data_IF_421089952793
#
_entry.id   IF_421089952793
#
_cell.length_a   1.000
_cell.length_b   1.000
_cell.length_c   1.000
_cell.angle_alpha   90.00
_cell.angle_beta   90.00
_cell.angle_gamma   90.00
#
_symmetry.space_group_name_H-M   'P 1'
#
loop_
_entity.id
_entity.type
_entity.pdbx_description
1 polymer ?
#
# COMPACT_ATOMS: atom_id res chain seq x y z
N UNK A 1 29.84 12.16 -14.76
CA UNK A 1 28.82 12.44 -15.89
C UNK A 1 27.48 12.05 -15.88
N UNK A 2 26.90 11.52 -14.44
CA UNK A 2 25.24 11.43 -14.92
C UNK A 2 24.84 12.33 -14.09
N UNK A 3 25.57 12.94 -13.05
CA UNK A 3 24.54 14.52 -12.41
C UNK A 3 23.77 15.47 -13.13
N UNK A 4 24.45 15.41 -14.71
CA UNK A 4 23.75 16.87 -15.23
C UNK A 4 22.76 16.79 -16.31
N UNK A 5 22.15 15.31 -16.51
CA UNK A 5 20.92 14.77 -17.17
C UNK A 5 19.98 15.27 -16.64
N UNK A 6 19.91 15.56 -15.38
CA UNK A 6 18.40 15.97 -14.75
C UNK A 6 18.65 17.52 -14.42
N UNK A 7 19.48 18.12 -15.41
CA UNK A 7 18.86 19.81 -15.68
C UNK A 7 18.10 20.35 -16.90
N UNK A 8 17.66 19.53 -16.42
CA UNK A 8 15.80 20.43 -17.19
C UNK A 8 14.63 20.04 -16.09
N UNK A 9 14.40 21.21 -15.23
CA UNK A 9 13.30 20.92 -14.13
C UNK A 9 12.24 20.61 -15.35
N UNK A 10 12.07 19.42 -14.93
CA UNK A 10 10.38 18.85 -15.53
C UNK A 10 9.59 19.35 -13.99
N UNK A 11 8.85 20.34 -14.35
CA UNK A 11 8.03 21.17 -13.17
C UNK A 11 7.02 19.75 -12.45
N UNK A 12 7.77 19.38 -11.85
CA UNK A 12 7.20 17.98 -10.70
C UNK A 12 5.48 18.59 -10.27
N UNK A 13 4.78 18.11 -10.86
CA UNK A 13 3.84 18.97 -10.00
C UNK A 13 2.83 17.50 -9.37
N UNK A 14 2.09 17.61 -7.92
CA UNK A 14 1.05 16.99 -7.47
C UNK A 14 0.61 15.26 -8.05
N UNK A 15 -0.03 16.15 -9.11
CA UNK A 15 -0.52 14.62 -10.31
C UNK A 15 0.23 13.92 -11.01
N UNK A 16 1.54 14.86 -11.04
CA UNK A 16 3.08 13.90 -11.75
C UNK A 16 3.27 12.42 -10.42
N UNK A 17 3.48 12.95 -9.41
CA UNK A 17 3.80 12.12 -7.98
C UNK A 17 2.96 11.01 -8.00
N UNK A 18 1.80 11.25 -8.40
CA UNK A 18 0.53 10.79 -7.99
C UNK A 18 0.23 9.71 -8.64
N UNK A 19 0.71 10.15 -10.48
CA UNK A 19 0.52 9.19 -11.32
C UNK A 19 1.80 8.17 -11.68
N UNK A 20 2.90 8.32 -10.86
CA UNK A 20 3.85 7.79 -11.03
C UNK A 20 3.35 6.89 -9.64
N UNK A 21 3.38 6.61 -8.80
CA UNK A 21 2.94 5.91 -7.82
C UNK A 21 1.78 4.59 -7.87
N UNK A 22 0.63 5.24 -8.92
CA UNK A 22 0.15 4.45 -9.13
C UNK A 22 0.17 3.44 -10.31
N UNK A 23 1.19 4.25 -10.63
CA UNK A 23 1.49 3.46 -11.88
C UNK A 23 2.89 2.84 -11.51
N UNK A 24 3.49 2.82 -10.62
CA UNK A 24 4.50 1.49 -10.14
C UNK A 24 3.37 0.61 -9.55
N UNK A 25 2.50 1.18 -8.28
CA UNK A 25 1.94 -0.13 -7.89
C UNK A 25 1.14 -1.27 -8.79
N UNK A 26 0.66 -0.52 -10.36
CA UNK A 26 0.10 -1.50 -11.13
C UNK A 26 1.56 -2.13 -11.87
N UNK A 27 2.55 -2.07 -11.79
CA UNK A 27 3.34 -2.17 -12.87
C UNK A 27 4.37 -3.47 -11.59
N UNK A 28 3.97 -3.75 -9.99
CA UNK A 28 4.38 -4.11 -9.20
C UNK A 28 3.03 -5.35 -8.59
N UNK A 29 2.02 -4.95 -9.35
CA UNK A 29 0.53 -5.87 -8.88
C UNK A 29 0.77 -7.54 -8.80
N UNK A 30 0.33 -7.94 -7.88
CA UNK A 30 0.63 -9.44 -7.92
C UNK A 30 -0.70 -10.03 -8.78
N UNK A 31 -1.84 -9.43 -9.41
CA UNK A 31 -2.48 -9.80 -10.08
C UNK A 31 -1.99 -9.68 -11.70
N UNK A 32 -1.38 -8.72 -11.72
CA UNK A 32 -0.69 -8.83 -13.73
C UNK A 32 -1.22 -7.82 -13.95
N UNK A 33 -1.17 -6.84 -15.04
CA UNK A 33 -2.11 -6.02 -16.08
C UNK A 33 -3.47 -6.35 -16.43
N UNK A 34 -3.78 -7.94 -16.18
CA UNK A 34 -5.06 -8.26 -16.85
C UNK A 34 -6.41 -8.30 -15.71
N UNK A 35 -5.71 -8.25 -14.29
CA UNK A 35 -6.04 -8.23 -12.94
C UNK A 35 -6.67 -6.53 -12.80
N UNK A 36 -5.56 -6.23 -13.15
CA UNK A 36 -5.45 -4.22 -13.16
C UNK A 36 -7.01 -4.57 -14.01
N UNK A 37 -6.86 -4.02 -15.00
CA UNK A 37 -7.74 -4.10 -16.40
C UNK A 37 -8.84 -4.49 -16.58
N UNK A 38 -8.96 -5.60 -15.86
CA UNK A 38 -10.63 -6.57 -14.99
C UNK A 38 -10.86 -5.66 -13.85
N UNK A 39 -10.53 -5.63 -12.93
CA UNK A 39 -10.91 -4.67 -11.88
C UNK A 39 -11.31 -3.42 -12.03
N UNK A 40 -10.63 -2.42 -13.07
CA UNK A 40 -11.01 -1.10 -13.71
C UNK A 40 -12.15 -1.36 -14.51
N UNK A 41 -12.36 -2.43 -14.82
CA UNK A 41 -13.62 -2.64 -16.55
C UNK A 41 -15.16 -2.76 -15.49
N UNK A 42 -14.70 -3.69 -13.65
CA UNK A 42 -15.70 -4.07 -13.01
C UNK A 42 -16.17 -2.85 -12.69
N UNK A 43 -15.36 -1.64 -12.28
CA UNK A 43 -15.76 -0.84 -11.34
C UNK A 43 -16.53 0.62 -12.55
N UNK A 44 -16.10 0.47 -13.77
CA UNK A 44 -16.83 1.04 -14.83
C UNK A 44 -18.17 0.75 -15.16
N UNK A 45 -18.23 -0.19 -15.36
CA UNK A 45 -19.75 -1.25 -15.38
C UNK A 45 -20.43 -0.93 -14.57
N UNK A 46 -19.76 -0.80 -12.65
CA UNK A 46 -20.64 -0.98 -11.73
C UNK A 46 -21.11 0.79 -11.84
N UNK A 47 -20.58 1.67 -12.43
CA UNK A 47 -20.96 3.34 -12.18
C UNK A 47 -21.88 3.56 -13.14
N UNK A 48 -21.66 2.38 -14.68
CA UNK A 48 -22.48 2.84 -15.57
C UNK A 48 -23.84 2.25 -15.28
N UNK A 49 -23.87 1.31 -14.34
CA UNK A 49 -25.46 0.38 -14.42
C UNK A 49 -25.99 1.42 -12.74
N UNK A 50 -25.27 2.62 -12.16
CA UNK A 50 -25.82 2.95 -11.11
C UNK A 50 -26.55 4.00 -11.77
N UNK A 51 -27.79 4.14 -11.00
CA UNK A 51 -29.13 5.06 -11.17
C UNK A 51 -28.53 6.76 -11.29
N UNK A 52 -28.68 7.46 -11.41
CA UNK A 52 -28.13 8.84 -11.57
C UNK A 52 -28.14 9.69 -10.21
N UNK A 53 -29.07 9.15 -9.52
CA UNK A 53 -29.55 9.20 -8.25
C UNK A 53 -28.98 8.87 -7.37
N UNK A 54 -27.53 8.00 -7.31
CA UNK A 54 -26.76 7.59 -6.47
C UNK A 54 -25.25 7.50 -6.96
N UNK A 55 -25.16 8.08 -8.25
CA UNK A 55 -23.72 8.45 -8.45
C UNK A 55 -23.32 8.90 -7.29
N UNK A 56 -23.86 9.73 -6.61
CA UNK A 56 -22.83 10.73 -5.65
C UNK A 56 -22.13 10.31 -4.36
N UNK A 57 -22.36 8.69 -4.15
CA UNK A 57 -22.20 7.77 -3.27
C UNK A 57 -21.12 7.02 -3.74
N UNK A 58 -20.52 6.91 -5.71
CA UNK A 58 -19.71 6.12 -5.72
C UNK A 58 -18.46 6.89 -6.17
N UNK A 59 -17.14 5.92 -5.44
CA UNK A 59 -15.96 6.60 -5.75
C UNK A 59 -14.94 6.69 -7.18
N UNK A 60 -15.47 7.66 -7.56
CA UNK A 60 -15.07 8.15 -9.20
C UNK A 60 -13.44 8.03 -9.54
N UNK A 61 -13.33 8.35 -8.62
CA UNK A 61 -11.29 7.97 -8.38
C UNK A 61 -11.07 6.35 -8.70
N UNK A 62 -12.19 5.66 -8.71
CA UNK A 62 -11.90 4.18 -8.63
C UNK A 62 -11.89 3.42 -10.03
N UNK A 63 -12.37 4.47 -10.92
CA UNK A 63 -12.23 4.26 -12.64
C UNK A 63 -11.04 4.29 -12.97
N UNK A 64 -10.02 5.18 -12.60
CA UNK A 64 -8.51 5.29 -13.15
C UNK A 64 -7.86 4.77 -12.06
N UNK A 65 -7.97 4.78 -10.60
CA UNK A 65 -7.02 4.51 -9.79
C UNK A 65 -7.65 2.95 -8.79
N UNK A 66 -6.83 1.80 -9.13
CA UNK A 66 -7.46 0.08 -8.55
C UNK A 66 -7.44 0.46 -7.03
N UNK A 67 -6.46 1.26 -6.47
CA UNK A 67 -5.87 1.19 -5.04
C UNK A 67 -6.85 2.51 -4.23
N UNK A 68 -7.87 1.96 -3.09
CA UNK A 68 -8.75 2.65 -2.71
C UNK A 68 -7.88 3.22 -1.71
N UNK A 69 -7.07 2.84 -0.80
CA UNK A 69 -5.93 3.10 0.13
C UNK A 69 -4.87 4.08 -0.17
N UNK A 70 -5.16 4.66 -1.67
CA UNK A 70 -3.96 5.58 -2.05
C UNK A 70 -4.61 6.54 -2.90
N UNK A 71 -4.63 8.04 -2.42
CA UNK A 71 -5.23 9.01 -2.87
C UNK A 71 -4.64 10.21 -2.67
N UNK A 72 -4.94 11.02 -3.10
CA UNK A 72 -3.99 12.79 -2.71
C UNK A 72 -5.84 13.08 -2.23
N UNK A 73 -5.30 13.21 -0.71
CA UNK A 73 -6.45 14.04 0.19
C UNK A 73 -6.52 15.76 0.36
N UNK A 74 -5.50 16.41 -0.15
CA UNK A 74 -5.98 17.68 -0.04
C UNK A 74 -4.68 18.27 -0.75
N UNK A 75 -4.72 19.62 -1.32
CA UNK A 75 -3.57 20.05 -2.27
C UNK A 75 -4.48 20.39 -3.13
N UNK A 76 -3.41 21.52 -4.17
CA UNK A 76 -4.33 21.14 -6.08
C UNK A 76 -3.35 20.89 -6.81
N UNK A 77 -3.73 19.66 -7.61
CA UNK A 77 -2.90 18.82 -8.72
C UNK A 77 -1.95 19.57 -9.81
N UNK A 78 -2.46 20.76 -9.80
CA UNK A 78 -1.32 21.15 -10.62
C UNK A 78 -0.42 22.45 -9.40
N UNK A 79 0.00 21.79 -8.50
CA UNK A 79 0.65 22.07 -7.62
C UNK A 79 2.45 21.67 -7.56
N UNK A 80 3.24 22.65 -7.24
CA UNK A 80 4.43 22.18 -7.75
C UNK A 80 5.37 21.44 -6.78
N UNK A 81 5.68 20.30 -6.69
CA UNK A 81 6.28 19.50 -5.40
C UNK A 81 7.93 19.43 -5.41
N UNK A 82 8.71 20.38 -4.75
CA UNK A 82 10.06 20.16 -4.82
C UNK A 82 10.28 19.35 -3.49
N UNK A 83 9.59 19.79 -2.66
CA UNK A 83 10.34 19.14 -0.97
C UNK A 83 9.26 18.31 -0.57
N UNK A 84 9.14 17.26 -0.02
CA UNK A 84 8.07 16.30 0.28
C UNK A 84 8.81 15.73 2.00
N UNK A 85 7.69 15.94 2.59
CA UNK A 85 7.75 14.68 4.03
C UNK A 85 7.48 14.10 4.02
N UNK A 86 7.83 12.79 3.85
CA UNK A 86 7.37 11.07 4.04
C UNK A 86 7.60 10.76 5.54
N UNK A 87 6.38 10.14 5.55
CA UNK A 87 6.11 9.24 6.79
C UNK A 87 5.46 7.77 6.73
N UNK A 88 5.42 7.04 7.70
CA UNK A 88 4.61 5.76 7.49
C UNK A 88 3.26 6.22 8.21
N UNK A 89 3.58 6.72 9.80
CA UNK A 89 2.51 6.91 10.38
C UNK A 89 2.68 8.71 10.12
N UNK A 90 1.30 9.28 10.06
CA UNK A 90 1.05 10.79 9.47
C UNK A 90 -0.04 11.13 10.26
N UNK A 91 0.19 12.18 11.71
CA UNK A 91 -1.03 12.56 12.29
C UNK A 91 -0.87 13.97 12.21
N UNK A 92 -1.76 14.81 13.28
CA UNK A 92 -1.39 15.72 13.44
C UNK A 92 -0.01 16.46 13.79
N UNK A 93 0.93 15.73 14.64
CA UNK A 93 1.96 15.63 14.86
C UNK A 93 2.96 16.01 13.85
N UNK A 94 2.99 14.96 12.80
CA UNK A 94 3.47 15.58 11.44
C UNK A 94 3.32 16.16 10.58
N UNK A 95 2.04 17.09 10.62
CA UNK A 95 1.45 18.31 9.85
C UNK A 95 2.16 19.37 10.63
N UNK A 96 1.63 19.52 11.93
CA UNK A 96 2.39 20.52 12.49
C UNK A 96 4.28 20.72 12.22
N UNK A 97 4.78 19.48 12.48
CA UNK A 97 6.36 19.67 11.84
C UNK A 97 6.20 19.95 10.66
N UNK A 98 5.74 19.70 9.48
CA UNK A 98 5.56 20.52 8.28
C UNK A 98 5.54 22.02 8.41
N UNK A 99 4.79 22.32 8.68
CA UNK A 99 4.16 23.65 8.63
C UNK A 99 5.38 24.62 9.34
N UNK A 100 5.98 24.29 10.81
CA UNK A 100 6.89 24.53 11.61
C UNK A 100 8.40 24.41 10.58
N UNK A 101 8.77 23.75 9.92
CA UNK A 101 10.00 23.47 8.81
C UNK A 101 9.74 24.60 7.95
N UNK A 102 8.20 24.59 7.15
CA UNK A 102 8.00 25.93 6.57
C UNK A 102 8.24 27.31 7.21
N UNK A 103 7.79 27.66 7.97
CA UNK A 103 8.25 28.65 8.98
C UNK A 103 9.72 29.10 9.22
N UNK A 104 10.45 27.85 9.24
CA UNK A 104 11.73 27.71 9.42
C UNK A 104 12.91 28.03 7.93
N UNK A 105 11.82 28.19 6.70
CA UNK A 105 12.59 28.35 5.88
C UNK A 105 12.86 26.97 4.76
N UNK A 106 12.31 25.82 5.20
CA UNK A 106 12.71 24.62 4.78
C UNK A 106 10.94 24.40 4.34
N UNK A 107 10.31 25.06 3.52
CA UNK A 107 9.15 24.61 3.03
C UNK A 107 8.72 23.17 2.44
N UNK A 108 7.25 22.54 2.39
CA UNK A 108 7.01 21.51 2.61
C UNK A 108 5.84 21.69 1.33
N UNK A 109 6.09 21.20 0.32
CA UNK A 109 5.24 20.78 -1.17
C UNK A 109 4.26 20.19 -0.30
N UNK A 110 4.73 18.92 -0.12
CA UNK A 110 3.61 17.47 -0.13
C UNK A 110 4.40 16.83 1.20
N UNK A 111 3.13 16.68 2.04
CA UNK A 111 2.86 15.55 3.25
C UNK A 111 2.64 13.89 2.40
N UNK A 112 3.74 12.80 2.32
CA UNK A 112 2.96 11.97 1.82
C UNK A 112 3.02 11.12 3.15
N UNK A 113 2.27 10.20 3.18
CA UNK A 113 1.71 8.94 4.32
C UNK A 113 1.84 8.17 3.85
N UNK A 114 2.72 6.93 4.29
CA UNK A 114 2.55 5.61 3.88
C UNK A 114 0.76 5.06 4.19
N UNK A 115 0.33 5.18 5.78
CA UNK A 115 -0.66 4.53 6.01
C UNK A 115 -1.82 5.26 5.56
N UNK A 116 -2.72 4.41 5.57
CA UNK A 116 -4.36 5.73 4.61
C UNK A 116 -4.43 6.10 5.88
N UNK A 117 -5.39 7.34 5.39
CA UNK A 117 -6.62 8.39 6.14
C UNK A 117 -7.57 8.61 5.40
N UNK A 118 -8.47 9.64 6.23
CA UNK A 118 -9.62 9.82 5.82
C UNK A 118 -10.50 8.75 4.79
N UNK A 119 -11.16 9.12 3.58
CA UNK A 119 -11.43 8.26 2.49
C UNK A 119 -10.79 7.02 2.17
N UNK A 120 -9.57 7.55 2.16
CA UNK A 120 -8.76 6.08 1.99
C UNK A 120 -8.22 4.91 3.26
N UNK A 121 -8.37 5.08 4.27
CA UNK A 121 -8.97 4.62 5.30
C UNK A 121 -9.84 3.96 5.72
N UNK A 122 -11.33 4.41 5.63
CA UNK A 122 -12.83 4.35 5.44
C UNK A 122 -12.56 3.54 4.78
N UNK A 123 -12.56 3.55 3.22
CA UNK A 123 -12.47 2.72 2.32
C UNK A 123 -11.40 1.38 2.11
N UNK A 124 -10.71 1.08 3.13
CA UNK A 124 -9.51 -0.09 3.20
C UNK A 124 -9.85 -1.22 2.92
N UNK A 125 -10.86 -1.58 3.50
CA UNK A 125 -11.44 -2.99 3.16
C UNK A 125 -11.59 -3.63 1.20
N UNK A 126 -11.46 -2.39 0.72
CA UNK A 126 -11.88 -2.11 -0.78
C UNK A 126 -10.48 -3.26 -1.58
N UNK A 127 -9.43 -2.89 -0.68
CA UNK A 127 -7.84 -3.36 -1.64
C UNK A 127 -7.71 -4.58 -0.98
N UNK A 128 -8.10 -5.41 -0.48
CA UNK A 128 -8.11 -6.35 0.61
C UNK A 128 -8.44 -7.65 -0.46
N UNK A 129 -9.74 -7.30 -1.36
CA UNK A 129 -9.54 -8.81 -2.43
C UNK A 129 -8.54 -9.18 -3.08
N UNK A 130 -7.20 -8.36 -3.03
CA UNK A 130 -6.30 -9.18 -4.43
C UNK A 130 -5.55 -10.03 -2.95
N UNK A 131 -5.96 -10.16 -2.02
CA UNK A 131 -4.98 -11.12 -1.28
C UNK A 131 -5.65 -12.95 -1.24
N UNK A 132 -6.85 -12.87 -1.66
CA UNK A 132 -7.80 -14.07 -2.41
C UNK A 132 -6.54 -14.52 -3.78
N UNK A 133 -6.67 -13.52 -4.66
CA UNK A 133 -5.58 -13.68 -5.80
C UNK A 133 -4.49 -14.34 -5.51
N UNK A 134 -3.55 -13.94 -4.73
CA UNK A 134 -2.26 -14.21 -3.85
C UNK A 134 -2.35 -15.54 -3.59
N UNK A 135 -3.69 -15.73 -2.84
CA UNK A 135 -3.61 -17.22 -1.96
C UNK A 135 -4.03 -18.49 -3.04
N UNK A 136 -4.68 -18.02 -4.37
CA UNK A 136 -4.50 -18.92 -5.52
C UNK A 136 -3.33 -19.27 -5.79
N UNK A 137 -2.69 -18.57 -6.29
CA UNK A 137 -1.04 -18.96 -6.59
C UNK A 137 -0.76 -19.78 -5.87
N UNK A 138 -0.93 -19.66 -4.46
CA UNK A 138 -0.08 -20.88 -3.12
C UNK A 138 -1.60 -21.67 -3.26
N UNK A 139 -2.36 -22.39 -3.74
CA UNK A 139 -2.70 -23.82 -3.84
C UNK A 139 -4.68 -23.30 -2.86
N UNK A 140 -4.79 -22.43 -2.44
CA UNK A 140 -5.89 -22.26 -1.95
C UNK A 140 -7.03 -21.90 -3.13
N UNK A 141 -8.21 -22.62 -3.03
CA UNK A 141 -9.14 -22.10 -4.03
C UNK A 141 -9.86 -20.94 -3.62
N UNK A 142 -10.27 -20.07 -5.58
CA UNK A 142 -10.48 -18.79 -5.46
C UNK A 142 -11.86 -18.36 -4.41
N UNK A 143 -12.61 -19.51 -4.55
CA UNK A 143 -14.07 -19.29 -3.88
C UNK A 143 -14.13 -19.05 -2.03
N UNK A 144 -12.89 -20.36 -2.03
CA UNK A 144 -12.79 -20.27 -0.14
C UNK A 144 -12.09 -19.01 -0.02
N UNK A 145 -10.85 -18.63 -1.05
CA UNK A 145 -10.25 -17.87 -0.82
C UNK A 145 -11.02 -16.01 -0.20
N UNK A 146 -12.11 -15.92 -1.67
CA UNK A 146 -12.98 -14.70 -1.60
C UNK A 146 -14.15 -14.85 -0.36
N UNK A 147 -14.47 -15.78 -0.11
CA UNK A 147 -15.01 -16.42 1.33
C UNK A 147 -14.70 -15.70 2.21
N UNK A 148 -13.12 -16.37 2.88
CA UNK A 148 -12.76 -15.55 3.57
C UNK A 148 -12.26 -14.28 3.90
N UNK A 149 -11.89 -13.78 2.68
CA UNK A 149 -11.42 -12.04 2.54
C UNK A 149 -12.26 -11.25 3.04
N UNK A 150 -13.58 -11.59 2.06
CA UNK A 150 -14.89 -10.83 2.33
C UNK A 150 -15.53 -10.88 4.22
N UNK A 151 -15.11 -11.94 4.74
CA UNK A 151 -15.40 -11.81 6.46
C UNK A 151 -14.38 -11.07 6.95
N UNK A 152 -13.43 -10.87 6.82
CA UNK A 152 -12.11 -10.24 7.11
C UNK A 152 -12.33 -8.64 6.46
N UNK A 153 -12.82 -8.18 5.05
CA UNK A 153 -13.25 -7.15 4.95
C UNK A 153 -14.12 -6.26 5.49
N UNK A 154 -15.58 -7.42 5.75
CA UNK A 154 -16.41 -6.36 6.75
C UNK A 154 -15.90 -6.28 8.22
N UNK A 155 -15.37 -6.71 8.81
CA UNK A 155 -14.67 -6.72 10.23
C UNK A 155 -13.45 -5.35 10.47
N UNK A 156 -13.10 -5.24 8.83
CA UNK A 156 -12.32 -3.99 9.10
C UNK A 156 -12.91 -2.94 8.75
N UNK A 157 -13.97 -2.92 7.97
CA UNK A 157 -14.84 -1.79 7.10
C UNK A 157 -15.97 -1.30 8.92
N UNK A 158 -16.19 -2.30 9.38
CA UNK A 158 -16.49 -1.98 10.60
C UNK A 158 -15.84 -1.18 11.75
N UNK A 159 -15.04 -1.73 11.59
CA UNK A 159 -13.83 -1.07 12.36
C UNK A 159 -13.51 0.51 12.45
N UNK A 160 -13.43 0.67 10.94
CA UNK A 160 -12.96 2.08 10.82
C UNK A 160 -14.15 2.96 10.84
N UNK A 161 -15.22 2.21 9.92
CA UNK A 161 -16.92 3.58 10.33
C UNK A 161 -16.58 4.28 11.43
N UNK A 162 -16.29 3.28 12.60
CA UNK A 162 -16.63 4.32 14.00
C UNK A 162 -15.10 5.39 14.24
N UNK A 163 -14.50 5.46 13.73
CA UNK A 163 -12.61 5.98 13.80
C UNK A 163 -13.22 7.58 13.21
N UNK A 164 -12.59 8.68 13.73
CA UNK A 164 -12.19 9.60 13.10
C UNK A 164 -10.88 9.80 12.36
N UNK A 165 -11.11 9.23 10.96
CA UNK A 165 -10.37 9.33 9.93
C UNK A 165 -10.44 10.87 9.14
N UNK A 166 -11.10 11.63 9.73
CA UNK A 166 -10.44 13.24 8.71
C UNK A 166 -9.37 13.95 9.62
N UNK A 167 -9.27 13.66 11.03
CA UNK A 167 -8.61 14.37 12.13
C UNK A 167 -7.18 15.15 11.61
N UNK A 168 -6.17 14.08 11.04
CA UNK A 168 -5.46 14.60 10.56
C UNK A 168 -5.00 15.35 8.87
N UNK A 169 -6.02 15.29 8.40
CA UNK A 169 -6.48 15.95 6.72
C UNK A 169 -7.22 17.24 7.36
N UNK A 170 -8.02 17.04 8.41
CA UNK A 170 -8.14 18.23 8.33
C UNK A 170 -7.45 19.43 9.28
N UNK A 171 -6.53 19.16 10.34
CA UNK A 171 -5.38 19.39 10.41
C UNK A 171 -5.07 20.65 9.48
N UNK A 172 -4.12 19.67 8.40
CA UNK A 172 -4.03 19.92 6.83
C UNK A 172 -4.46 20.76 6.05
N UNK A 173 -5.51 20.78 6.03
CA UNK A 173 -6.49 22.01 5.30
C UNK A 173 -6.23 23.16 6.09
N UNK A 174 -6.63 23.22 7.37
CA UNK A 174 -6.23 24.33 8.31
C UNK A 174 -5.08 24.96 8.48
N UNK A 175 -3.81 24.19 8.12
CA UNK A 175 -2.14 24.56 7.67
C UNK A 175 -1.81 24.88 6.24
N UNK A 176 -3.25 24.38 5.69
CA UNK A 176 -2.85 25.08 4.12
C UNK A 176 -1.98 23.70 3.26
N UNK A 177 -1.89 22.68 3.82
CA UNK A 177 -0.99 21.81 3.20
C UNK A 177 -1.48 20.89 2.48
N UNK A 178 -0.79 19.79 1.22
CA UNK A 178 -0.80 19.08 0.60
C UNK A 178 -0.84 17.72 0.99
N UNK A 179 -1.65 16.81 1.03
CA UNK A 179 -1.33 15.99 1.45
C UNK A 179 -1.88 14.48 0.89
N UNK A 180 -1.01 13.35 0.49
CA UNK A 180 -1.32 12.09 -0.40
C UNK A 180 -0.72 11.27 0.57
N UNK A 181 -1.57 10.29 -0.02
CA UNK A 181 -1.18 8.66 1.14
C UNK A 181 -0.67 7.53 -0.55
N UNK A 182 -0.49 6.72 0.17
CA UNK A 182 0.68 5.83 -1.26
C UNK A 182 0.28 4.59 -0.14
N UNK A 183 -0.36 3.44 -0.39
CA UNK A 183 -0.02 2.45 0.67
C UNK A 183 0.02 1.03 -0.56
N UNK A 184 -1.40 0.53 -0.99
CA UNK A 184 -0.99 -0.65 -1.85
C UNK A 184 0.00 -0.65 -2.77
N UNK A 185 0.04 0.30 -3.34
CA UNK A 185 1.50 0.51 -4.29
C UNK A 185 2.61 0.25 -3.91
N UNK A 186 2.87 0.73 -2.49
CA UNK A 186 4.40 0.74 -2.13
C UNK A 186 4.26 -0.71 -1.32
N UNK A 187 3.42 -1.34 -1.10
CA UNK A 187 3.61 -2.38 -0.38
C UNK A 187 3.65 -3.72 -1.63
N UNK A 188 2.77 -3.27 -2.66
CA UNK A 188 3.39 -4.36 -4.29
C UNK A 188 4.44 -4.13 -4.39
N UNK A 189 5.35 -3.13 -4.26
CA UNK A 189 6.95 -3.16 -4.64
C UNK A 189 7.87 -4.06 -3.51
N UNK A 190 7.15 -3.94 -2.44
CA UNK A 190 7.76 -4.58 -1.26
C UNK A 190 7.50 -5.98 -1.15
N UNK A 191 6.38 -6.11 -1.25
CA UNK A 191 5.99 -7.70 -1.70
C UNK A 191 6.74 -8.47 -2.65
N UNK A 192 6.72 -7.49 -3.84
CA UNK A 192 7.37 -8.46 -5.15
C UNK A 192 8.83 -8.62 -5.44
N UNK A 193 9.03 -7.50 -4.43
CA UNK A 193 10.93 -7.48 -4.24
C UNK A 193 11.11 -8.43 -3.34
N UNK A 194 10.50 -8.85 -2.28
CA UNK A 194 10.78 -9.91 -1.07
C UNK A 194 10.63 -11.51 -2.00
N UNK A 195 9.26 -11.17 -2.11
CA UNK A 195 8.57 -12.69 -2.98
C UNK A 195 10.04 -13.10 -4.25
N UNK A 196 10.18 -12.23 -4.91
CA UNK A 196 11.35 -12.68 -6.06
C UNK A 196 13.03 -13.11 -4.59
N UNK A 197 13.33 -12.33 -3.72
CA UNK A 197 14.49 -12.92 -2.88
C UNK A 197 14.49 -14.02 -2.63
N UNK A 198 12.46 -14.28 -2.00
CA UNK A 198 12.39 -15.83 -1.61
C UNK A 198 12.52 -17.03 -2.68
N UNK A 199 12.12 -16.32 -4.10
CA UNK A 199 12.00 -17.20 -4.87
C UNK A 199 13.08 -17.94 -5.45
N UNK A 200 14.17 -17.09 -5.19
CA UNK A 200 15.44 -17.45 -5.53
C UNK A 200 16.18 -18.23 -4.12
N UNK A 201 16.12 -18.17 -3.25
CA UNK A 201 16.31 -19.39 -2.33
C UNK A 201 16.71 -21.03 -2.39
N UNK A 202 17.47 -21.74 -2.29
CA UNK A 202 17.52 -22.70 -2.48
C UNK A 202 16.59 -23.46 -1.98
N UNK A 203 15.51 -24.22 -2.48
CA UNK A 203 14.76 -25.57 -2.60
C UNK A 203 15.07 -26.18 -1.45
N UNK A 204 16.03 -26.58 -0.86
CA UNK A 204 16.51 -26.97 0.51
C UNK A 204 16.83 -26.16 1.79
N UNK A 205 16.60 -24.56 1.74
CA UNK A 205 17.25 -23.83 2.43
C UNK A 205 16.11 -23.78 3.34
N UNK A 206 16.77 -23.55 4.69
CA UNK A 206 16.30 -23.64 6.10
C UNK A 206 15.73 -22.40 6.48
N UNK A 207 14.74 -22.44 7.63
CA UNK A 207 14.08 -20.76 8.06
C UNK A 207 15.29 -20.01 8.62
N UNK A 208 16.77 -20.65 9.02
CA UNK A 208 17.77 -19.57 9.50
C UNK A 208 18.41 -19.03 7.98
N UNK A 209 18.48 -19.74 6.53
CA UNK A 209 19.30 -19.21 5.09
C UNK A 209 17.78 -18.28 5.42
N UNK A 210 16.33 -18.03 5.24
CA UNK A 210 15.91 -17.32 5.00
C UNK A 210 15.68 -16.21 6.06
N UNK A 211 16.29 -16.15 7.23
CA UNK A 211 16.32 -14.95 8.14
C UNK A 211 17.55 -14.62 7.69
N UNK A 212 18.42 -15.17 7.60
CA UNK A 212 20.01 -15.11 6.93
C UNK A 212 19.75 -13.80 5.28
N UNK A 213 18.97 -14.26 4.61
CA UNK A 213 18.64 -13.66 3.59
C UNK A 213 17.65 -12.37 3.95
N UNK A 214 16.73 -12.26 4.72
CA UNK A 214 15.99 -11.19 5.41
C UNK A 214 17.16 -10.06 5.91
N UNK A 215 17.88 -10.28 7.27
CA UNK A 215 17.89 -9.89 7.15
C UNK A 215 19.74 -9.30 6.39
N UNK A 216 19.77 -9.63 5.40
CA UNK A 216 21.26 -8.86 4.43
C UNK A 216 20.17 -8.16 3.50
N UNK A 217 19.21 -7.88 3.52
CA UNK A 217 18.84 -6.85 2.80
C UNK A 217 18.53 -5.26 3.93
N UNK A 218 19.29 -4.17 3.71
CA UNK A 218 19.29 -2.86 4.21
C UNK A 218 18.48 -2.37 5.59
N UNK A 219 17.33 -2.48 4.81
CA UNK A 219 15.92 -2.09 5.84
C UNK A 219 16.12 -2.62 6.91
N UNK A 220 15.97 -4.14 6.42
CA UNK A 220 15.69 -5.49 7.69
C UNK A 220 17.22 -5.55 8.58
N UNK A 221 18.25 -5.21 7.88
CA UNK A 221 20.06 -5.25 9.14
C UNK A 221 19.49 -3.58 9.40
N UNK A 222 19.29 -2.77 9.48
CA UNK A 222 18.95 -1.71 10.34
C UNK A 222 17.10 -1.92 11.22
N UNK A 223 16.24 -2.95 11.18
CA UNK A 223 15.18 -3.03 11.70
C UNK A 223 15.93 -4.21 12.43
N UNK A 224 16.46 -4.94 12.63
CA UNK A 224 17.65 -5.99 13.72
C UNK A 224 18.45 -5.07 14.61
N UNK A 225 19.54 -3.68 14.22
CA UNK A 225 19.98 -2.60 14.81
C UNK A 225 18.72 -2.45 16.04
N UNK A 226 17.81 -1.89 15.57
CA UNK A 226 16.99 -1.18 16.05
C UNK A 226 15.76 -2.54 16.87
N UNK A 227 16.35 -3.19 17.07
CA UNK A 227 15.39 -4.45 17.37
C UNK A 227 13.86 -5.00 17.33
N UNK A 228 13.86 -4.43 15.85
CA UNK A 228 12.45 -4.93 15.10
C UNK A 228 12.79 -5.79 14.24
N UNK A 229 14.00 -6.24 13.60
CA UNK A 229 14.33 -7.03 13.12
C UNK A 229 13.59 -8.51 12.58
N UNK A 230 13.47 -9.10 11.50
CA UNK A 230 13.26 -10.70 10.97
C UNK A 230 13.22 -11.23 12.22
N UNK A 231 12.00 -11.97 12.50
CA UNK A 231 12.23 -13.50 13.56
C UNK A 231 11.42 -14.71 13.30
N UNK A 232 11.81 -15.86 13.75
CA UNK A 232 10.38 -16.64 13.53
C UNK A 232 9.26 -16.95 14.84
N UNK A 233 8.37 -16.75 14.49
CA UNK A 233 7.56 -17.22 15.72
C UNK A 233 6.71 -18.49 15.73
N UNK A 234 7.10 -18.86 14.45
CA UNK A 234 6.23 -20.48 14.36
C UNK A 234 7.54 -21.26 13.56
N UNK A 235 8.24 -22.28 14.08
CA UNK A 235 9.19 -23.14 13.74
C UNK A 235 10.48 -22.53 14.57
N UNK A 236 11.32 -23.88 13.72
CA UNK A 236 13.16 -23.68 14.18
C UNK A 236 14.09 -23.46 13.01
N UNK A 237 14.81 -22.77 13.29
CA UNK A 237 16.12 -22.45 11.78
C UNK A 237 16.56 -23.45 11.38
N UNK A 238 16.90 -24.73 11.06
CA UNK A 238 16.83 -25.84 11.06
C UNK A 238 15.88 -26.24 9.94
N UNK A 239 14.39 -26.04 9.95
CA UNK A 239 13.57 -26.61 9.24
C UNK A 239 13.64 -26.03 7.94
N UNK A 240 13.20 -27.03 7.04
CA UNK A 240 13.02 -26.42 5.93
C UNK A 240 12.25 -25.33 4.84
N UNK A 241 12.48 -24.45 4.47
CA UNK A 241 11.59 -23.28 4.30
C UNK A 241 10.01 -23.82 3.54
N UNK A 242 10.43 -25.30 2.46
CA UNK A 242 9.26 -25.08 1.52
C UNK A 242 9.29 -24.15 0.61
N UNK A 243 7.65 -24.02 0.57
CA UNK A 243 7.23 -23.00 -0.38
C UNK A 243 6.81 -22.12 0.50
N UNK A 244 7.60 -20.79 -0.09
CA UNK A 244 7.67 -19.48 0.34
C UNK A 244 6.41 -18.44 -0.18
N UNK A 245 5.37 -18.17 0.45
CA UNK A 245 4.61 -16.75 0.37
C UNK A 245 4.83 -15.59 1.16
N UNK A 246 5.21 -14.33 0.34
CA UNK A 246 5.12 -13.36 0.84
C UNK A 246 4.06 -12.48 1.42
N UNK A 247 3.36 -12.68 2.23
CA UNK A 247 1.62 -11.47 2.55
C UNK A 247 2.31 -10.35 3.26
N UNK A 248 2.26 -9.15 2.00
CA UNK A 248 2.40 -7.57 2.78
C UNK A 248 1.94 -6.81 1.90
N UNK A 249 0.94 -7.59 0.75
CA UNK A 249 0.07 -6.34 0.27
C UNK A 249 -1.32 -6.80 0.45
N UNK A 250 -2.43 -5.85 -0.18
CA UNK A 250 -3.82 -6.00 0.20
C UNK A 250 -4.17 -5.42 1.80
N UNK A 251 -4.11 -4.08 2.11
CA UNK A 251 -4.33 -3.11 2.83
C UNK A 251 -4.16 -3.31 4.12
N UNK A 252 -4.18 -4.65 4.88
CA UNK A 252 -3.90 -5.36 6.16
C UNK A 252 -3.88 -6.35 6.10
N UNK A 253 -3.79 -7.08 7.32
CA UNK A 253 -3.36 -8.82 7.41
C UNK A 253 -5.06 -9.35 7.31
N UNK A 254 -4.70 -10.43 6.38
CA UNK A 254 -5.80 -11.46 6.14
C UNK A 254 -6.21 -12.14 7.42
N UNK A 255 -6.93 -13.17 7.33
CA UNK A 255 -7.63 -13.94 8.51
C UNK A 255 -6.30 -14.87 8.77
N UNK A 256 -6.45 -15.41 9.91
CA UNK A 256 -5.65 -16.82 10.02
C UNK A 256 -5.91 -17.94 9.40
N UNK A 257 -7.04 -17.94 9.47
CA UNK A 257 -7.49 -19.25 8.55
C UNK A 257 -7.18 -19.63 7.69
N UNK A 258 -6.72 -18.80 6.98
CA UNK A 258 -5.95 -18.87 5.20
C UNK A 258 -4.60 -19.66 5.19
N UNK A 259 -4.27 -19.33 6.53
CA UNK A 259 -2.82 -20.20 7.06
C UNK A 259 -3.06 -21.64 7.00
N UNK A 260 -4.39 -22.42 6.97
CA UNK A 260 -4.39 -23.60 7.17
C UNK A 260 -4.95 -24.05 5.80
N UNK A 261 -5.24 -23.27 5.00
CA UNK A 261 -5.91 -23.62 3.73
C UNK A 261 -4.54 -23.58 2.32
N UNK A 262 -3.51 -22.91 2.94
CA UNK A 262 -2.14 -23.34 2.04
C UNK A 262 -2.16 -24.42 1.81
N UNK A 263 -2.11 -25.07 0.58
CA UNK A 263 -1.81 -26.03 0.31
C UNK A 263 -0.66 -25.96 -0.90
N UNK A 264 0.01 -26.72 -0.50
CA UNK A 264 1.57 -26.99 -1.13
C UNK A 264 1.17 -27.53 -3.03
#
# INVERSE_FOLDING_TARGET
>A
MAADMYKGVMRMQLRDVYAAAVAAGVAADPRGTEGIEQLLADARRTWEELPQSKRWEFDQESLTNPYADTRVLAGDLDSRVERILVGIDVDVGEMLLADRLGERGRPVDLVLAHHPMSRALADLEAVMAVQADIWRDFGVPINLGEALISDRMREIRRWFHASNTEQALDAARLLGLAVMTCHTPADNCVQSFVQRKCDELNQNATLGDLLDMLKSIPEYREAVLRGTGPMLFVGEEERRTGRIMVDMTGGTSGPKETVRHLAA
#
